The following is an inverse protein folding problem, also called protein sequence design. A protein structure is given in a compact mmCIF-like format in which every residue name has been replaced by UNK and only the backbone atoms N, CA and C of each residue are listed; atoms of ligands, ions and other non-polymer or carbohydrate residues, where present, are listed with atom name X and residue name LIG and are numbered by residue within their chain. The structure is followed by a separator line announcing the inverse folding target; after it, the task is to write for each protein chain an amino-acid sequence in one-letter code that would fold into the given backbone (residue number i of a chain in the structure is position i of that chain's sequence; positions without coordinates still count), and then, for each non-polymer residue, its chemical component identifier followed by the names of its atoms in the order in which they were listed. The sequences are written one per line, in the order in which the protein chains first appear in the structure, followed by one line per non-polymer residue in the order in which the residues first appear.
data_IF_129005204607
#
_entry.id   IF_129005204607
#
_cell.length_a   1.000
_cell.length_b   1.000
_cell.length_c   1.000
_cell.angle_alpha   90.00
_cell.angle_beta   90.00
_cell.angle_gamma   90.00
#
_symmetry.space_group_name_H-M   'P 1'
#
loop_
_entity.id
_entity.type
_entity.pdbx_description
1 polymer ?
#
# COMPACT_ATOMS: atom_id res chain seq x y z
N UNK A 1 7.61 -6.62 -41.47
CA UNK A 1 6.22 -6.24 -40.43
C UNK A 1 7.14 -6.56 -39.33
N UNK A 2 7.50 -5.42 -38.11
CA UNK A 2 8.33 -5.85 -36.62
C UNK A 2 7.04 -6.16 -35.81
N UNK A 3 7.13 -6.97 -35.07
CA UNK A 3 6.29 -6.89 -33.44
C UNK A 3 7.54 -7.38 -32.61
N UNK A 4 7.75 -6.40 -32.30
CA UNK A 4 8.75 -6.36 -30.53
C UNK A 4 8.58 -5.69 -29.65
N UNK A 5 7.56 -4.83 -29.79
CA UNK A 5 7.06 -3.95 -28.52
C UNK A 5 6.40 -4.41 -27.17
N UNK A 6 5.21 -5.38 -27.12
CA UNK A 6 4.47 -6.00 -26.13
C UNK A 6 5.91 -6.86 -25.70
N UNK A 7 6.07 -7.99 -26.24
CA UNK A 7 6.95 -9.09 -25.59
C UNK A 7 8.20 -8.56 -24.97
N UNK A 8 8.90 -7.63 -25.71
CA UNK A 8 10.35 -7.05 -24.86
C UNK A 8 9.74 -6.09 -23.65
N UNK A 9 8.82 -5.75 -23.65
CA UNK A 9 7.84 -4.56 -22.48
C UNK A 9 7.79 -6.07 -21.42
N UNK A 10 7.09 -7.32 -22.02
CA UNK A 10 6.88 -7.98 -20.71
C UNK A 10 7.95 -8.78 -20.27
N UNK A 11 8.98 -8.84 -21.13
CA UNK A 11 10.15 -9.57 -20.91
C UNK A 11 11.53 -8.66 -20.00
N UNK A 12 11.12 -7.22 -19.91
CA UNK A 12 11.79 -6.30 -18.85
C UNK A 12 10.97 -5.91 -17.72
N UNK A 13 9.37 -6.64 -17.79
CA UNK A 13 8.60 -6.22 -16.75
C UNK A 13 9.62 -7.18 -15.71
N UNK A 14 9.07 -8.66 -16.30
CA UNK A 14 9.36 -9.75 -15.39
C UNK A 14 10.93 -9.69 -15.33
N UNK A 15 11.89 -8.77 -15.84
CA UNK A 15 13.18 -8.91 -15.25
C UNK A 15 13.42 -8.17 -14.40
N UNK A 16 12.81 -7.18 -14.37
CA UNK A 16 12.66 -6.19 -13.40
C UNK A 16 11.95 -6.62 -12.22
N UNK A 17 10.48 -7.43 -12.17
CA UNK A 17 10.03 -8.36 -11.43
C UNK A 17 11.09 -9.30 -10.35
N UNK A 18 11.75 -9.95 -11.40
CA UNK A 18 12.74 -11.12 -10.81
C UNK A 18 14.06 -10.63 -10.08
N UNK A 19 14.15 -9.38 -10.67
CA UNK A 19 15.64 -8.60 -10.24
C UNK A 19 15.09 -7.96 -8.86
N UNK A 20 13.86 -7.60 -8.55
CA UNK A 20 13.60 -6.99 -7.57
C UNK A 20 13.56 -7.89 -6.58
N UNK A 21 12.97 -9.36 -7.29
CA UNK A 21 13.25 -10.50 -5.92
C UNK A 21 14.27 -11.64 -5.61
N UNK A 22 15.50 -10.89 -6.13
CA UNK A 22 16.67 -11.55 -5.95
C UNK A 22 16.99 -10.58 -5.05
N UNK A 23 17.25 -9.23 -5.59
CA UNK A 23 17.91 -8.40 -4.28
C UNK A 23 17.12 -8.39 -3.05
N UNK A 24 16.14 -9.02 -2.86
CA UNK A 24 15.55 -8.83 -1.74
C UNK A 24 15.90 -10.59 -0.87
N UNK A 25 16.35 -11.37 -1.58
CA UNK A 25 16.60 -12.49 -1.35
C UNK A 25 17.49 -12.62 -0.19
N UNK A 26 17.89 -11.92 0.27
CA UNK A 26 19.63 -12.12 0.69
C UNK A 26 19.58 -11.73 2.58
N UNK A 27 18.36 -10.88 3.26
CA UNK A 27 18.05 -10.55 4.20
C UNK A 27 16.74 -11.09 5.12
N UNK A 28 15.58 -11.59 3.77
CA UNK A 28 14.43 -12.16 4.92
C UNK A 28 14.06 -13.31 4.34
N UNK A 29 13.07 -13.83 5.27
CA UNK A 29 12.92 -15.14 4.58
C UNK A 29 11.92 -15.24 3.51
N UNK A 30 12.01 -16.08 2.47
CA UNK A 30 11.06 -16.43 1.12
C UNK A 30 9.96 -16.02 1.09
N UNK A 31 9.59 -16.60 2.38
CA UNK A 31 8.49 -16.78 2.78
C UNK A 31 7.43 -15.28 3.12
N UNK A 32 8.81 -14.80 4.12
CA UNK A 32 7.88 -13.09 4.80
C UNK A 32 7.94 -12.08 3.68
N UNK A 33 9.04 -12.50 2.88
CA UNK A 33 9.16 -11.42 1.77
C UNK A 33 7.72 -11.71 0.28
N UNK A 34 7.30 -12.72 0.26
CA UNK A 34 5.90 -12.89 -0.62
C UNK A 34 5.06 -12.26 -0.03
N UNK A 35 4.65 -12.46 1.39
CA UNK A 35 3.69 -11.88 1.96
C UNK A 35 3.66 -10.27 1.93
N UNK A 36 4.98 -9.48 1.87
CA UNK A 36 5.34 -8.30 1.99
C UNK A 36 4.80 -7.99 0.61
N UNK A 37 5.16 -7.68 -0.51
CA UNK A 37 5.18 -8.12 -1.93
C UNK A 37 3.85 -8.31 -2.27
N UNK A 38 3.26 -8.97 -1.73
CA UNK A 38 1.89 -9.59 -2.31
C UNK A 38 0.64 -8.69 -1.88
N UNK A 39 1.19 -8.36 -0.61
CA UNK A 39 0.37 -7.29 0.34
C UNK A 39 0.27 -5.93 -0.10
N UNK A 40 1.48 -5.42 -0.29
CA UNK A 40 1.94 -4.20 -0.67
C UNK A 40 1.23 -3.99 -2.25
N UNK A 41 1.83 -4.80 -2.54
CA UNK A 41 0.90 -5.15 -4.60
C UNK A 41 -0.65 -4.95 -4.76
N UNK A 42 -1.16 -5.94 -3.62
CA UNK A 42 -2.92 -5.61 -2.97
C UNK A 42 -3.21 -4.48 -2.54
N UNK A 43 -2.48 -3.61 -1.72
CA UNK A 43 -2.71 -2.26 -1.23
C UNK A 43 -2.68 -1.18 -2.39
N UNK A 44 -1.75 -1.51 -3.34
CA UNK A 44 -1.68 -0.93 -4.23
C UNK A 44 -2.98 -0.50 -5.39
N UNK A 45 -3.11 -2.03 -5.90
CA UNK A 45 -4.30 -2.08 -6.32
C UNK A 45 -5.48 -1.69 -6.18
N UNK A 46 -5.28 -2.23 -4.77
CA UNK A 46 -7.14 -2.07 -4.23
C UNK A 46 -6.89 0.07 -4.31
N UNK A 47 -5.82 0.55 -3.78
CA UNK A 47 -5.90 2.44 -3.93
C UNK A 47 -6.52 2.66 -5.35
N UNK A 48 -5.24 2.00 -6.09
CA UNK A 48 -5.16 2.48 -7.66
C UNK A 48 -7.43 2.34 -8.00
N UNK A 49 -7.57 1.23 -7.69
CA UNK A 49 -8.57 0.87 -8.13
C UNK A 49 -9.93 1.65 -7.61
N UNK A 50 -9.53 2.27 -6.25
CA UNK A 50 -11.30 2.65 -5.52
C UNK A 50 -10.90 3.84 -6.66
N UNK A 51 -9.43 4.60 -6.39
CA UNK A 51 -9.08 5.98 -7.15
C UNK A 51 -9.81 6.08 -8.37
N UNK A 52 -9.17 5.68 -9.34
CA UNK A 52 -9.74 5.20 -10.64
C UNK A 52 -11.17 4.75 -10.50
N UNK A 53 -11.98 4.15 -10.20
CA UNK A 53 -13.30 4.51 -9.60
C UNK A 53 -14.54 5.69 -9.37
N UNK A 54 -13.75 6.47 -8.39
CA UNK A 54 -14.37 7.78 -7.97
C UNK A 54 -14.06 8.53 -8.89
N UNK A 55 -12.87 8.88 -9.44
CA UNK A 55 -12.99 9.69 -10.73
C UNK A 55 -13.47 9.62 -11.89
N UNK A 56 -13.73 8.55 -12.19
CA UNK A 56 -14.30 8.39 -13.47
C UNK A 56 -16.03 8.49 -13.30
N UNK A 57 -16.53 8.36 -12.23
CA UNK A 57 -18.23 8.90 -11.81
C UNK A 57 -18.10 10.16 -11.84
N UNK A 58 -17.41 11.30 -10.72
CA UNK A 58 -17.06 12.41 -11.14
C UNK A 58 -16.91 13.31 -12.75
N UNK A 59 -15.91 12.59 -12.98
CA UNK A 59 -15.45 12.83 -14.57
C UNK A 59 -16.63 12.48 -15.71
N UNK A 60 -17.70 11.22 -15.18
CA UNK A 60 -18.57 11.51 -16.10
C UNK A 60 -20.03 12.39 -15.42
N UNK A 61 -19.89 12.62 -14.29
CA UNK A 61 -20.71 13.55 -13.97
C UNK A 61 -20.51 15.49 -13.95
N UNK A 62 -19.14 15.12 -15.10
CA UNK A 62 -19.28 16.81 -15.86
C UNK A 62 -18.03 17.46 -14.92
N UNK A 63 -17.34 16.75 -13.57
CA UNK A 63 -16.06 17.32 -13.01
C UNK A 63 -14.85 16.93 -13.31
N UNK A 64 -14.38 17.04 -14.79
CA UNK A 64 -13.08 16.62 -15.38
C UNK A 64 -11.88 16.57 -14.64
N UNK A 65 -11.57 17.49 -14.17
CA UNK A 65 -10.64 18.27 -13.18
C UNK A 65 -10.15 17.35 -11.51
N UNK A 66 -11.38 16.83 -11.38
CA UNK A 66 -11.76 16.02 -10.20
C UNK A 66 -10.05 15.00 -9.71
N UNK A 67 -9.56 15.39 -9.03
CA UNK A 67 -8.66 13.82 -8.76
C UNK A 67 -8.62 13.66 -7.02
N UNK A 68 -9.74 12.38 -6.32
CA UNK A 68 -9.47 11.98 -5.34
C UNK A 68 -8.57 11.76 -4.98
N UNK A 69 -7.14 11.67 -5.27
CA UNK A 69 -6.14 11.83 -4.51
C UNK A 69 -5.83 13.26 -3.64
N UNK A 70 -6.10 14.29 -4.08
CA UNK A 70 -5.98 15.04 -4.13
C UNK A 70 -6.94 15.83 -2.56
N UNK A 71 -8.19 15.28 -2.51
CA UNK A 71 -9.36 15.52 -1.53
C UNK A 71 -8.52 15.29 -0.09
N UNK A 72 -9.73 16.34 0.77
CA UNK A 72 -9.02 15.88 2.14
C UNK A 72 -9.79 14.79 2.64
N UNK A 73 -9.32 14.04 3.39
CA UNK A 73 -10.35 12.84 4.64
C UNK A 73 -11.83 13.09 4.84
N UNK A 74 -11.79 14.80 5.41
CA UNK A 74 -13.50 14.74 5.71
C UNK A 74 -13.62 14.98 4.74
N UNK A 75 -13.59 15.44 3.61
CA UNK A 75 -14.44 15.67 2.29
C UNK A 75 -14.99 14.50 1.79
N UNK A 76 -14.07 13.40 1.52
CA UNK A 76 -13.97 12.39 1.53
C UNK A 76 -15.04 11.49 2.24
N UNK A 77 -15.11 11.90 3.85
CA UNK A 77 -16.40 10.88 4.24
C UNK A 77 -17.51 11.25 3.79
N UNK A 78 -18.19 12.34 3.36
CA UNK A 78 -19.26 11.84 2.69
C UNK A 78 -19.89 11.02 1.77
N UNK A 79 -18.84 10.65 0.91
CA UNK A 79 -19.31 9.30 0.22
C UNK A 79 -18.87 7.80 0.30
N UNK A 80 -18.28 7.77 2.19
CA UNK A 80 -17.77 6.85 2.83
C UNK A 80 -19.07 5.42 2.33
N UNK A 81 -20.46 5.58 2.66
CA UNK A 81 -21.36 5.00 3.22
C UNK A 81 -21.80 4.38 1.41
N UNK A 82 -21.48 5.00 0.86
CA UNK A 82 -22.09 4.72 -0.96
C UNK A 82 -21.00 3.74 -1.15
N UNK A 83 -19.58 4.36 -0.98
CA UNK A 83 -18.83 3.56 -1.74
C UNK A 83 -18.55 2.36 -0.86
N UNK A 84 -18.57 1.70 0.54
CA UNK A 84 -18.30 0.57 1.01
C UNK A 84 -19.85 -0.09 0.83
N UNK A 85 -21.21 0.45 0.63
CA UNK A 85 -22.03 -0.36 -0.08
C UNK A 85 -22.06 -1.34 -1.25
N UNK A 86 -21.36 -0.40 -2.21
CA UNK A 86 -20.90 -0.50 -3.59
C UNK A 86 -19.73 -1.13 -3.83
N UNK A 87 -18.42 -0.97 -3.36
CA UNK A 87 -17.20 -2.10 -3.14
C UNK A 87 -16.90 -2.86 -2.51
N UNK A 88 -17.37 -2.58 -1.16
CA UNK A 88 -17.34 -3.64 0.00
C UNK A 88 -16.04 -2.56 1.04
N UNK A 89 -14.91 -1.88 0.30
CA UNK A 89 -14.34 -1.20 1.14
C UNK A 89 -14.38 0.30 0.82
N UNK A 90 -13.44 1.16 2.07
CA UNK A 90 -13.09 2.22 1.96
C UNK A 90 -12.10 2.46 1.79
N UNK A 91 -10.91 3.92 1.31
CA UNK A 91 -9.67 3.95 1.57
C UNK A 91 -9.80 5.65 1.58
N UNK A 92 -9.20 6.47 2.60
CA UNK A 92 -9.87 7.82 2.60
C UNK A 92 -8.54 8.20 1.89
N UNK A 93 -8.35 9.33 1.20
CA UNK A 93 -7.34 9.94 0.59
C UNK A 93 -5.87 9.91 1.09
N UNK A 94 -5.68 10.32 2.85
CA UNK A 94 -4.45 10.50 2.96
C UNK A 94 -3.92 8.81 3.36
N UNK A 95 -4.53 7.78 3.06
CA UNK A 95 -4.32 6.48 2.88
C UNK A 95 -3.93 5.85 1.67
N UNK A 96 -4.41 6.07 0.75
CA UNK A 96 -3.91 6.05 -0.51
C UNK A 96 -2.36 5.45 -0.82
N UNK A 97 -2.03 4.59 -1.87
CA UNK A 97 -1.15 4.04 -1.73
C UNK A 97 0.01 5.40 -2.28
N UNK A 98 -0.58 5.79 -3.17
CA UNK A 98 0.25 7.28 -4.24
C UNK A 98 0.82 8.39 -2.67
N UNK A 99 -0.37 8.68 -1.83
CA UNK A 99 0.28 9.59 -0.45
C UNK A 99 0.71 9.53 0.33
N UNK A 100 0.70 7.78 0.01
CA UNK A 100 1.71 7.03 1.85
C UNK A 100 2.91 7.22 1.46
N UNK A 101 2.75 6.77 -0.14
CA UNK A 101 4.46 6.58 -1.12
C UNK A 101 4.86 7.94 -0.79
N UNK A 102 3.85 9.04 -1.28
CA UNK A 102 4.79 10.62 -1.65
C UNK A 102 5.23 11.06 -0.13
N UNK A 103 5.06 10.71 0.97
CA UNK A 103 5.56 11.13 2.36
C UNK A 103 6.48 10.18 2.96
N UNK A 104 6.46 8.61 2.36
CA UNK A 104 7.25 7.26 2.62
C UNK A 104 8.61 7.95 3.44
N UNK A 105 9.56 8.53 2.37
CA UNK A 105 10.84 9.20 2.67
C UNK A 105 11.23 9.59 3.54
N UNK A 106 9.63 10.42 4.23
CA UNK A 106 9.58 11.92 5.65
C UNK A 106 9.50 11.00 7.08
N UNK A 107 8.41 9.78 6.54
CA UNK A 107 8.32 9.33 7.51
C UNK A 107 8.86 8.69 8.53
N UNK A 108 9.67 8.80 9.73
CA UNK A 108 10.14 8.21 10.37
C UNK A 108 9.56 6.64 11.35
N UNK A 109 7.99 6.89 11.20
CA UNK A 109 7.00 5.80 12.13
C UNK A 109 6.40 5.32 10.75
N UNK A 110 7.16 5.14 9.50
CA UNK A 110 5.84 4.55 8.45
C UNK A 110 5.94 3.13 8.78
N UNK A 111 5.99 2.51 9.45
CA UNK A 111 5.43 1.09 9.96
C UNK A 111 4.06 1.26 10.38
N UNK A 112 4.30 2.48 11.74
CA UNK A 112 2.47 2.79 12.57
C UNK A 112 1.94 3.32 11.55
N UNK A 113 2.00 4.16 10.59
CA UNK A 113 1.28 4.82 9.16
C UNK A 113 0.59 3.37 8.47
N UNK A 114 1.55 2.45 8.56
CA UNK A 114 0.80 1.19 7.40
C UNK A 114 0.11 0.38 8.10
N UNK A 115 0.39 0.38 9.07
CA UNK A 115 -0.69 -0.43 10.52
C UNK A 115 -1.56 0.36 10.61
N UNK A 116 -1.76 1.49 10.65
CA UNK A 116 -3.05 2.62 11.12
C UNK A 116 -3.71 2.01 9.50
N UNK A 117 -3.14 2.37 8.07
CA UNK A 117 -3.80 2.17 7.06
C UNK A 117 -4.60 1.09 6.64
N UNK A 118 -3.47 -0.09 6.78
CA UNK A 118 -4.30 -1.66 6.85
C UNK A 118 -5.69 -1.83 7.73
N UNK A 119 -5.23 -1.48 8.90
CA UNK A 119 -6.36 -1.20 10.19
C UNK A 119 -7.63 -0.44 9.60
N UNK A 120 -7.42 0.81 8.88
CA UNK A 120 -8.73 1.47 8.48
C UNK A 120 -9.32 1.09 7.13
N UNK A 121 -8.67 -0.01 6.64
CA UNK A 121 -9.18 -0.50 4.96
C UNK A 121 -9.74 -1.25 5.87
N UNK A 122 -9.46 -2.60 6.52
CA UNK A 122 -10.25 -3.51 7.16
C UNK A 122 -11.75 -2.87 8.27
N UNK A 123 -11.18 -2.19 8.86
CA UNK A 123 -12.75 -1.54 9.70
C UNK A 123 -13.47 -0.53 8.65
N UNK A 124 -12.78 -0.19 7.48
CA UNK A 124 -13.89 0.41 6.41
C UNK A 124 -15.39 -0.55 5.89
N UNK A 125 -14.96 -2.02 6.17
CA UNK A 125 -16.34 -2.96 5.42
C UNK A 125 -16.71 -3.69 6.99
N UNK A 126 -16.56 -2.99 7.96
CA UNK A 126 -17.00 -3.53 9.25
C UNK A 126 -18.41 -3.29 9.47
N UNK A 127 -19.33 -4.51 9.73
CA UNK A 127 -20.50 -4.58 9.63
C UNK A 127 -21.15 -4.40 8.24
N UNK A 128 -20.35 -5.00 7.29
CA UNK A 128 -20.74 -4.85 6.00
C UNK A 128 -20.91 -6.51 5.12
N UNK A 129 -21.59 -7.00 4.66
CA UNK A 129 -21.35 -8.27 3.65
C UNK A 129 -20.23 -8.69 3.79
N UNK A 130 -19.12 -7.28 2.92
CA UNK A 130 -17.84 -7.42 2.70
C UNK A 130 -16.50 -7.11 3.56
N UNK A 131 -17.43 -7.49 5.51
CA UNK A 131 -16.20 -7.88 6.06
C UNK A 131 -15.76 -8.56 6.47
N UNK A 132 -16.20 -9.87 6.18
CA UNK A 132 -15.79 -11.46 6.11
C UNK A 132 -14.74 -11.52 5.12
N UNK A 133 -14.18 -10.83 4.13
CA UNK A 133 -13.39 -10.92 2.89
C UNK A 133 -12.67 -10.00 3.15
N UNK A 134 -12.08 -8.74 3.92
CA UNK A 134 -11.64 -7.86 4.14
C UNK A 134 -10.44 -8.33 5.34
N UNK A 135 -11.49 -8.87 6.52
CA UNK A 135 -10.91 -9.09 7.81
C UNK A 135 -9.78 -10.22 8.12
N UNK A 136 -8.38 -9.41 8.64
CA UNK A 136 -7.38 -10.31 8.37
C UNK A 136 -6.79 -10.28 6.89
N UNK A 137 -7.30 -9.81 6.12
CA UNK A 137 -6.29 -9.57 5.12
C UNK A 137 -4.91 -8.68 5.24
N UNK A 138 -4.62 -8.09 5.89
CA UNK A 138 -3.47 -7.71 6.25
C UNK A 138 -2.88 -7.96 7.64
N UNK A 139 -3.66 -9.19 8.21
CA UNK A 139 -3.05 -9.73 9.50
C UNK A 139 -1.71 -10.43 9.76
N UNK A 140 -1.50 -10.72 7.96
CA UNK A 140 -0.01 -11.60 8.48
C UNK A 140 0.90 -10.47 7.84
N UNK A 141 0.65 -9.30 7.45
CA UNK A 141 1.41 -8.25 7.05
C UNK A 141 1.99 -7.48 8.57
N UNK A 142 3.60 -8.09 9.39
CA UNK A 142 4.00 -7.54 9.96
C UNK A 142 4.68 -6.57 9.41
N UNK A 143 4.15 -5.33 9.50
CA UNK A 143 5.45 -4.00 9.03
C UNK A 143 6.37 -3.70 9.84
N UNK A 144 6.04 -4.38 11.40
CA UNK A 144 7.27 -3.97 12.44
C UNK A 144 8.52 -5.48 12.36
N UNK A 145 8.32 -6.02 11.70
CA UNK A 145 9.18 -6.86 11.64
C UNK A 145 10.54 -6.48 11.74
N UNK A 146 11.47 -7.25 12.60
CA UNK A 146 13.00 -6.90 12.40
C UNK A 146 13.30 -7.34 11.49
N UNK A 147 13.26 -7.85 10.50
CA UNK A 147 13.10 -8.92 9.42
C UNK A 147 13.10 -7.98 8.16
N UNK A 148 12.70 -6.77 8.13
CA UNK A 148 12.47 -6.12 6.84
C UNK A 148 13.53 -5.42 6.89
N UNK A 149 14.77 -5.00 7.66
CA UNK A 149 15.79 -4.31 7.60
C UNK A 149 16.15 -3.59 8.82
N UNK A 150 17.01 -4.68 9.49
CA UNK A 150 17.51 -4.41 10.93
C UNK A 150 17.81 -2.61 11.05
N UNK A 151 17.81 -2.41 12.25
CA UNK A 151 17.75 -0.80 12.98
C UNK A 151 19.50 -0.83 12.47
N UNK A 152 19.40 -0.04 11.30
CA UNK A 152 20.53 1.11 11.13
C UNK A 152 20.59 2.21 12.02
N UNK A 153 20.26 1.84 13.52
CA UNK A 153 20.65 2.10 15.00
C UNK A 153 22.12 0.99 15.09
N UNK A 154 23.03 1.42 15.04
CA UNK A 154 24.73 0.35 15.04
C UNK A 154 23.75 1.38 16.93
N UNK A 155 23.58 0.42 18.08
CA UNK A 155 23.88 0.61 19.30
C UNK A 155 25.36 1.24 19.27
N UNK A 156 25.84 2.36 19.39
CA UNK A 156 27.38 3.16 19.81
C UNK A 156 27.53 1.95 21.10
N UNK A 157 27.99 0.99 21.42
CA UNK A 157 28.79 -0.42 22.02
C UNK A 157 29.81 0.73 22.61
N UNK A 158 29.27 2.30 23.73
CA UNK A 158 30.18 2.33 24.62
C UNK A 158 30.52 1.72 25.65
N UNK A 159 31.78 1.38 25.16
CA UNK A 159 33.04 0.80 26.37
C UNK A 159 33.86 2.02 25.70
N UNK A 160 34.32 2.05 27.45
CA UNK A 160 34.95 3.26 27.53
C UNK A 160 34.93 3.18 29.65
N UNK A 161 34.92 2.65 30.59
CA UNK A 161 36.20 2.92 31.22
C UNK A 161 36.99 3.64 32.24
N UNK A 162 37.04 4.06 33.27
CA UNK A 162 38.23 4.39 34.27
C UNK A 162 37.29 6.09 34.63
N UNK A 163 37.20 5.98 36.02
CA UNK A 163 38.16 5.82 37.02
C UNK A 163 37.26 5.41 38.24
#
# INVERSE_FOLDING_TARGET
MVPTTKEMQRAELHKTIWRIANDLRGSVDGWDFKTYVLGMMFYRFISENLTDYINEGEWKAGNTDFDYCNLGDADARGIFKEMVAEKGFFIFPSNLFVNVRARAAQDENLNETLEGVFRNIEGSAAGTPSERDLKGLFADLDVNSPRLGGDGRAAKSETGQGS
#
